data_IF_905584058347
#
_entry.id   IF_905584058347
#
_cell.length_a   1.000
_cell.length_b   1.000
_cell.length_c   1.000
_cell.angle_alpha   90.00
_cell.angle_beta   90.00
_cell.angle_gamma   90.00
#
_symmetry.space_group_name_H-M   'P 1'
#
loop_
_entity.id
_entity.type
_entity.pdbx_description
1 polymer ?
#
# COMPACT_ATOMS: atom_id res chain seq x y z
N UNK A 1 5.06 10.45 -9.70
CA UNK A 1 5.99 10.01 -7.87
C UNK A 1 6.46 8.14 -9.27
N UNK A 2 5.64 7.84 -9.96
CA UNK A 2 6.03 6.26 -10.58
C UNK A 2 7.20 6.50 -11.36
N UNK A 3 7.24 7.25 -12.45
CA UNK A 3 8.76 7.69 -13.07
C UNK A 3 10.43 7.55 -12.35
N UNK A 4 9.99 8.03 -10.90
CA UNK A 4 11.26 7.94 -10.03
C UNK A 4 11.31 6.86 -9.16
N UNK A 5 10.51 5.87 -9.35
CA UNK A 5 10.52 4.64 -8.20
C UNK A 5 10.82 3.57 -8.93
N UNK A 6 10.39 3.26 -10.44
CA UNK A 6 10.53 2.90 -11.69
C UNK A 6 12.24 2.87 -12.17
N UNK A 7 12.66 4.10 -12.19
CA UNK A 7 14.30 4.29 -12.29
C UNK A 7 14.72 3.79 -11.15
N UNK A 8 14.75 3.66 -9.97
CA UNK A 8 15.39 3.15 -8.73
C UNK A 8 15.74 1.68 -8.83
N UNK A 9 14.57 1.31 -8.61
CA UNK A 9 14.40 -0.41 -8.99
C UNK A 9 12.70 -0.87 -9.85
N UNK A 10 13.05 -1.44 -10.21
CA UNK A 10 11.98 -1.93 -11.13
C UNK A 10 11.38 -3.04 -10.19
N UNK A 11 12.13 -3.93 -9.28
CA UNK A 11 11.35 -4.67 -8.64
C UNK A 11 10.55 -4.05 -7.48
N UNK A 12 10.94 -3.04 -6.69
CA UNK A 12 10.15 -2.42 -5.51
C UNK A 12 8.71 -1.93 -6.57
N UNK A 13 8.97 -1.39 -7.66
CA UNK A 13 7.59 -0.99 -8.46
C UNK A 13 6.80 -2.11 -7.98
N UNK A 14 7.08 -2.98 -8.60
CA UNK A 14 6.29 -4.39 -8.55
C UNK A 14 5.60 -4.64 -7.01
N UNK A 15 6.11 -4.60 -6.55
CA UNK A 15 6.01 -5.07 -4.65
C UNK A 15 5.04 -3.47 -4.50
N UNK A 16 5.40 -2.51 -4.70
CA UNK A 16 4.67 -1.34 -4.46
C UNK A 16 3.23 -1.63 -5.08
N UNK A 17 3.08 -2.08 -6.28
CA UNK A 17 2.03 -2.20 -7.13
C UNK A 17 1.25 -3.41 -6.71
N UNK A 18 1.54 -4.46 -6.60
CA UNK A 18 0.98 -5.88 -6.20
C UNK A 18 1.09 -5.84 -4.44
N UNK A 19 1.81 -5.81 -4.21
CA UNK A 19 1.75 -5.91 -2.75
C UNK A 19 2.91 -6.24 -1.78
N UNK A 20 3.43 -6.40 -0.77
CA UNK A 20 4.32 -7.00 -0.47
C UNK A 20 3.50 -8.44 0.01
N UNK A 21 4.21 -9.96 -1.11
CA UNK A 21 3.59 -11.19 0.13
C UNK A 21 4.63 -10.98 1.44
N UNK A 22 4.13 -10.96 2.28
CA UNK A 22 4.09 -10.83 3.92
C UNK A 22 4.10 -12.21 4.26
N UNK A 23 4.89 -12.82 5.48
CA UNK A 23 5.21 -13.65 5.38
C UNK A 23 3.59 -14.03 6.48
N UNK A 24 3.41 -15.16 5.66
CA UNK A 24 2.23 -15.57 6.74
C UNK A 24 2.05 -17.12 7.18
N UNK A 25 0.74 -17.58 8.13
CA UNK A 25 1.10 -18.60 8.81
C UNK A 25 -0.33 -19.39 8.41
N UNK A 26 -0.72 -20.64 8.10
CA UNK A 26 -1.91 -21.06 8.37
C UNK A 26 -1.68 -21.88 9.75
N UNK A 27 -3.12 -21.36 10.53
CA UNK A 27 -3.23 -21.95 12.07
C UNK A 27 -3.26 -23.60 11.50
N UNK A 28 -3.44 -24.67 12.64
CA UNK A 28 -4.06 -25.86 12.38
C UNK A 28 -5.41 -25.82 12.03
N UNK A 29 -6.37 -24.48 12.01
CA UNK A 29 -7.65 -24.29 12.10
C UNK A 29 -7.92 -23.94 11.02
N UNK A 30 -6.99 -23.56 9.36
CA UNK A 30 -6.69 -23.29 8.54
C UNK A 30 -7.26 -21.90 8.58
N UNK A 31 -6.63 -21.46 9.32
CA UNK A 31 -6.88 -19.76 9.42
C UNK A 31 -5.90 -19.07 9.20
N UNK A 32 -5.38 -18.05 7.94
CA UNK A 32 -3.71 -17.29 7.55
C UNK A 32 -4.01 -16.08 8.54
N UNK A 33 -3.31 -16.40 8.88
CA UNK A 33 -2.23 -15.33 10.26
C UNK A 33 -0.96 -15.03 9.34
N UNK A 34 -0.55 -13.56 10.12
CA UNK A 34 0.93 -13.32 10.09
C UNK A 34 1.75 -14.05 10.46
N UNK A 35 2.81 -14.24 10.16
CA UNK A 35 3.07 -15.47 10.48
C UNK A 35 4.31 -14.44 11.45
N UNK A 36 4.22 -14.86 12.64
CA UNK A 36 5.50 -14.34 14.33
C UNK A 36 6.98 -14.29 13.27
N UNK A 37 7.69 -13.12 13.69
CA UNK A 37 8.86 -13.04 13.48
C UNK A 37 9.96 -13.80 13.96
N UNK A 38 9.45 -14.70 14.63
CA UNK A 38 10.67 -15.52 15.48
C UNK A 38 10.13 -17.68 14.59
N UNK A 39 9.45 -16.90 13.41
CA UNK A 39 9.19 -17.96 12.47
C UNK A 39 9.84 -17.97 10.86
N UNK A 40 10.02 -16.63 10.75
CA UNK A 40 10.98 -16.43 9.75
C UNK A 40 11.58 -16.81 9.08
N UNK A 41 11.67 -17.60 7.78
CA UNK A 41 12.88 -18.08 6.96
C UNK A 41 13.73 -16.96 6.36
N UNK A 42 14.53 -17.14 5.83
CA UNK A 42 15.92 -16.19 5.03
C UNK A 42 14.72 -15.43 4.07
N UNK A 43 13.95 -16.38 3.29
CA UNK A 43 12.75 -15.71 2.04
C UNK A 43 12.15 -14.77 2.85
N UNK A 44 11.07 -14.88 3.66
CA UNK A 44 10.35 -14.12 4.73
C UNK A 44 10.74 -13.15 5.48
N UNK A 45 12.18 -12.72 5.56
CA UNK A 45 13.21 -12.04 5.94
C UNK A 45 13.19 -11.31 4.91
N UNK A 46 13.70 -11.55 3.65
CA UNK A 46 13.63 -10.71 2.33
C UNK A 46 12.58 -9.93 1.80
N UNK A 47 11.09 -10.74 2.31
CA UNK A 47 10.31 -10.21 1.65
C UNK A 47 10.15 -8.97 2.49
N UNK A 48 10.11 -8.92 3.87
CA UNK A 48 10.34 -7.53 4.63
C UNK A 48 10.57 -6.64 4.63
N UNK A 49 11.94 -7.00 4.58
CA UNK A 49 12.88 -5.96 3.89
C UNK A 49 12.90 -5.35 3.00
N UNK A 50 12.79 -5.97 1.68
CA UNK A 50 11.97 -5.35 0.61
C UNK A 50 10.67 -4.38 0.70
N UNK A 51 9.62 -4.98 1.58
CA UNK A 51 8.68 -3.98 2.01
C UNK A 51 9.25 -2.52 2.47
N UNK A 52 9.93 -2.63 3.84
CA UNK A 52 10.53 -1.50 3.84
C UNK A 52 12.02 -0.67 3.49
N UNK A 53 12.46 -1.53 2.47
CA UNK A 53 13.02 -0.64 1.41
C UNK A 53 12.12 0.49 0.43
N UNK A 54 10.95 0.12 0.27
CA UNK A 54 9.71 -0.19 -0.58
C UNK A 54 9.48 1.46 0.65
N UNK A 55 8.94 1.32 1.55
CA UNK A 55 8.44 2.62 2.14
C UNK A 55 9.48 3.43 2.54
N UNK A 56 10.58 3.14 2.12
CA UNK A 56 11.55 3.98 2.85
C UNK A 56 11.84 5.06 1.31
N UNK A 57 11.89 4.51 0.11
CA UNK A 57 11.63 5.12 -1.12
C UNK A 57 10.54 5.85 -1.32
N UNK A 58 9.01 5.83 -1.25
CA UNK A 58 7.34 6.16 -0.77
C UNK A 58 8.34 7.59 -0.29
N UNK A 59 8.29 7.88 1.05
CA UNK A 59 8.91 8.49 2.16
C UNK A 59 9.80 9.51 1.89
N UNK A 60 10.74 9.50 0.88
CA UNK A 60 11.75 10.30 0.47
C UNK A 60 11.39 11.24 -0.43
N UNK A 61 10.46 10.99 -0.55
CA UNK A 61 9.38 11.32 -2.06
C UNK A 61 8.45 12.07 -1.83
N UNK A 62 8.04 11.96 -0.86
CA UNK A 62 6.95 12.59 -0.01
C UNK A 62 7.46 14.58 0.77
N UNK A 63 6.19 14.99 0.84
CA UNK A 63 6.36 16.00 1.42
C UNK A 63 5.99 15.77 3.05
N UNK A 64 6.56 16.92 4.00
CA UNK A 64 5.57 16.65 5.70
C UNK A 64 3.90 16.32 5.73
N UNK A 65 3.05 16.69 4.88
CA UNK A 65 1.81 17.21 5.15
C UNK A 65 1.38 15.61 4.10
N UNK A 66 2.01 14.80 3.16
CA UNK A 66 1.57 13.84 2.52
C UNK A 66 2.41 12.47 3.59
N UNK A 67 3.40 12.70 4.57
CA UNK A 67 4.36 11.76 4.77
C UNK A 67 2.88 12.00 5.86
N UNK A 68 2.93 12.50 6.72
CA UNK A 68 1.66 12.57 8.02
C UNK A 68 0.62 11.57 7.50
N UNK A 69 -0.11 12.05 6.26
CA UNK A 69 -1.31 11.02 6.03
C UNK A 69 -0.86 9.60 5.82
N UNK A 70 0.26 9.12 5.27
CA UNK A 70 0.94 7.91 4.71
C UNK A 70 1.73 7.26 5.99
N UNK A 71 2.03 7.96 6.92
CA UNK A 71 2.73 7.43 8.17
C UNK A 71 2.51 6.29 9.11
N UNK A 72 1.27 6.06 9.13
CA UNK A 72 0.21 4.56 10.10
C UNK A 72 0.30 3.55 8.67
N UNK A 73 -0.15 3.74 7.52
CA UNK A 73 0.54 2.39 7.06
C UNK A 73 1.19 1.06 6.87
N UNK A 74 0.53 0.35 7.14
CA UNK A 74 1.73 -1.12 7.16
C UNK A 74 2.70 -1.05 5.76
N UNK A 75 2.01 -1.36 4.88
CA UNK A 75 2.61 -1.51 3.85
C UNK A 75 3.39 -0.58 2.85
N UNK A 76 4.29 -0.52 1.50
CA UNK A 76 4.56 0.41 0.80
C UNK A 76 3.44 0.53 -0.30
N UNK A 77 2.84 -0.66 -0.73
CA UNK A 77 1.24 -0.82 -1.18
C UNK A 77 0.10 0.36 -0.73
N UNK A 78 0.09 0.09 0.58
CA UNK A 78 -1.05 1.33 1.42
C UNK A 78 -0.80 2.62 1.10
N UNK A 79 0.44 2.40 1.66
CA UNK A 79 1.35 4.07 1.31
C UNK A 79 0.68 4.90 -0.52
N UNK A 80 1.13 3.87 -1.56
CA UNK A 80 1.15 4.26 -2.43
C UNK A 80 -0.32 4.41 -2.72
N UNK A 81 -0.88 3.47 -2.42
CA UNK A 81 -2.92 3.33 -2.78
C UNK A 81 -3.32 5.07 -2.05
N UNK A 82 -2.95 5.34 -0.78
CA UNK A 82 -3.61 6.32 -0.30
C UNK A 82 -2.83 7.74 -1.02
N UNK A 83 -1.82 7.87 -1.93
CA UNK A 83 -0.97 8.44 -1.89
C UNK A 83 -1.88 9.18 -3.69
N UNK A 84 -2.11 7.62 -4.32
CA UNK A 84 -2.94 7.67 -5.40
C UNK A 84 -4.40 8.55 -5.02
N UNK A 85 -5.22 7.82 -4.43
CA UNK A 85 -6.43 8.53 -3.64
C UNK A 85 -6.37 10.30 -3.37
N UNK A 86 -5.27 10.47 -2.79
CA UNK A 86 -4.90 12.38 -2.90
C UNK A 86 -4.54 12.78 -3.92
N UNK A 87 -4.01 12.44 -5.26
CA UNK A 87 -3.56 12.91 -6.07
C UNK A 87 -4.28 13.05 -7.69
N UNK A 88 -5.61 11.76 -7.40
CA UNK A 88 -6.72 11.52 -8.27
C UNK A 88 -7.93 11.83 -7.65
N UNK A 89 -8.05 12.38 -6.27
CA UNK A 89 -9.10 12.61 -5.86
C UNK A 89 -8.85 13.95 -5.28
N UNK A 90 -8.04 14.67 -6.00
CA UNK A 90 -8.16 16.35 -6.29
C UNK A 90 -8.88 16.59 -6.81
N UNK A 91 -9.49 15.49 -8.30
CA UNK A 91 -10.56 15.50 -9.64
C UNK A 91 -11.75 15.66 -9.13
N UNK A 92 -12.06 15.04 -8.12
CA UNK A 92 -13.39 14.51 -7.08
C UNK A 92 -13.64 15.68 -6.72
N UNK A 93 -13.86 17.13 -7.44
CA UNK A 93 -15.27 17.95 -7.22
C UNK A 93 -16.31 18.04 -8.34
N UNK A 94 -16.95 17.27 -8.34
CA UNK A 94 -18.20 17.05 -9.50
C UNK A 94 -18.76 15.50 -9.26
N UNK A 95 -19.69 15.77 -9.04
CA UNK A 95 -20.75 14.51 -8.48
C UNK A 95 -21.87 14.79 -7.03
N UNK A 96 -22.02 15.98 -6.65
CA UNK A 96 -23.37 16.06 -5.86
C UNK A 96 -24.77 16.00 -6.82
N UNK A 97 -25.27 15.03 -6.73
CA UNK A 97 -26.43 14.66 -7.28
C UNK A 97 -26.80 13.05 -6.86
N UNK A 98 -27.92 13.60 -5.66
CA UNK A 98 -29.02 13.48 -5.53
C UNK A 98 -29.16 11.56 -6.03
N UNK A 99 -28.85 11.10 -4.46
CA UNK A 99 -29.78 9.51 -4.08
C UNK A 99 -30.79 9.99 -3.49
N UNK A 100 -31.96 10.35 -3.89
CA UNK A 100 -33.31 10.45 -3.29
C UNK A 100 -34.39 10.53 -4.30
N UNK A 101 -35.54 9.18 -4.36
CA UNK A 101 -37.04 9.10 -4.70
C UNK A 101 -37.02 9.87 -6.59
N UNK A 102 -36.93 8.34 -7.03
CA UNK A 102 -38.41 8.03 -7.41
C UNK A 102 -38.46 7.06 -7.76
N UNK A 103 -39.50 6.21 -7.33
CA UNK A 103 -40.57 5.08 -7.41
C UNK A 103 -40.66 4.98 -8.78
N UNK A 104 -40.94 3.86 -9.34
CA UNK A 104 -41.89 3.81 -10.58
C UNK A 104 -43.24 3.30 -10.07
N UNK A 105 -44.44 4.06 -10.19
CA UNK A 105 -45.65 3.70 -10.87
C UNK A 105 -46.26 4.94 -11.47
#
# INVERSE_FOLDING_TARGET
>A
MTIFIQTLDFNLWDIIIDGPELPHTISKEGVKTLKPRSLYTDDDTKKVQLNAKSKQVIIRALNSNEFNQVSSCATAKEMWDRLKVTYEGTNQVKGSLTFGNLHPI
#
